data_IF_396001396357
#
_entry.id   IF_396001396357
#
_cell.length_a   1.000
_cell.length_b   1.000
_cell.length_c   1.000
_cell.angle_alpha   90.00
_cell.angle_beta   90.00
_cell.angle_gamma   90.00
#
_symmetry.space_group_name_H-M   'P 1'
#
loop_
_entity.id
_entity.type
_entity.pdbx_description
1 polymer ?
#
# COMPACT_ATOMS: atom_id res chain seq x y z
N UNK A 1 -11.64 -32.60 18.21
CA UNK A 1 -10.72 -31.81 18.72
C UNK A 1 -10.79 -30.68 18.92
N UNK A 2 -11.05 -29.89 20.24
CA UNK A 2 -11.72 -29.03 20.07
C UNK A 2 -10.46 -27.53 19.84
N UNK A 3 -9.96 -27.13 18.47
CA UNK A 3 -10.01 -25.98 18.51
C UNK A 3 -9.64 -24.94 19.04
N UNK A 4 -8.40 -24.46 20.15
CA UNK A 4 -8.61 -23.94 21.35
C UNK A 4 -7.88 -22.44 20.11
N UNK A 5 -9.21 -21.94 19.58
CA UNK A 5 -8.10 -20.18 19.54
C UNK A 5 -8.10 -19.57 20.35
N UNK A 6 -6.85 -19.11 20.41
CA UNK A 6 -6.35 -17.95 20.90
C UNK A 6 -7.18 -17.00 20.95
N UNK A 7 -6.87 -15.90 22.25
CA UNK A 7 -7.94 -14.66 22.51
C UNK A 7 -7.35 -13.79 21.54
N UNK A 8 -8.24 -13.46 20.05
CA UNK A 8 -7.64 -12.12 19.39
C UNK A 8 -7.57 -11.15 20.39
N UNK A 9 -6.23 -10.87 19.99
CA UNK A 9 -5.40 -9.63 20.80
C UNK A 9 -6.81 -8.41 20.79
N UNK A 10 -7.71 -7.38 21.40
CA UNK A 10 -8.38 -6.71 20.88
C UNK A 10 -7.38 -5.59 20.73
N UNK A 11 -7.59 -5.21 19.36
CA UNK A 11 -6.70 -3.72 19.12
C UNK A 11 -7.91 -2.82 19.15
N UNK A 12 -6.85 -1.63 20.43
CA UNK A 12 -6.99 0.06 20.31
C UNK A 12 -7.97 0.75 19.12
N UNK A 13 -9.07 0.63 18.64
CA UNK A 13 -9.54 1.35 17.73
C UNK A 13 -9.68 2.86 17.42
N UNK A 14 -9.50 3.04 19.00
CA UNK A 14 -8.49 5.09 18.10
C UNK A 14 -6.79 4.95 17.84
N UNK A 15 -6.70 3.99 18.54
CA UNK A 15 -5.20 4.08 17.52
C UNK A 15 -5.17 3.97 16.32
N UNK A 16 -6.27 2.60 15.87
CA UNK A 16 -6.42 2.13 14.20
C UNK A 16 -7.13 3.74 13.69
N UNK A 17 -7.95 3.99 14.03
CA UNK A 17 -8.11 5.42 13.57
C UNK A 17 -7.25 6.60 13.39
N UNK A 18 -6.34 6.89 14.63
CA UNK A 18 -5.51 7.67 13.80
C UNK A 18 -4.45 7.40 13.18
N UNK A 19 -4.17 5.92 13.26
CA UNK A 19 -3.20 5.75 12.17
C UNK A 19 -3.41 5.82 10.65
N UNK A 20 -5.09 5.62 10.36
CA UNK A 20 -5.74 6.04 8.99
C UNK A 20 -5.85 7.79 9.04
N UNK A 21 -6.07 8.19 10.05
CA UNK A 21 -6.02 9.26 9.54
C UNK A 21 -4.68 10.45 8.90
N UNK A 22 -3.47 9.68 9.54
CA UNK A 22 -1.98 9.64 9.25
C UNK A 22 -2.00 9.26 8.02
N UNK A 23 -2.56 7.98 7.81
CA UNK A 23 -2.23 7.38 6.38
C UNK A 23 -3.15 7.92 5.09
N UNK A 24 -4.07 8.58 5.62
CA UNK A 24 -4.81 9.15 4.84
C UNK A 24 -4.30 10.55 4.59
N UNK A 25 -4.03 11.15 5.13
CA UNK A 25 -2.98 12.68 5.08
C UNK A 25 -1.70 12.36 4.25
N UNK A 26 -0.78 11.72 4.67
CA UNK A 26 0.46 11.36 3.89
C UNK A 26 -0.11 10.96 2.28
N UNK A 27 -0.78 9.78 1.97
CA UNK A 27 -1.52 9.48 0.66
C UNK A 27 -2.02 10.85 -0.50
N UNK A 28 -2.88 11.46 0.35
CA UNK A 28 -3.32 13.05 0.06
C UNK A 28 -1.95 13.70 -0.16
N UNK A 29 -1.28 14.25 0.70
CA UNK A 29 -0.17 14.78 0.64
C UNK A 29 0.88 14.82 -0.38
N UNK A 30 1.24 13.42 -0.72
CA UNK A 30 1.92 12.40 -1.74
C UNK A 30 1.43 13.33 -2.98
N UNK A 31 0.50 12.95 -3.21
CA UNK A 31 -0.27 13.43 -4.68
C UNK A 31 -0.31 15.05 -4.85
N UNK A 32 -0.90 15.43 -4.03
CA UNK A 32 -0.54 17.25 -3.75
C UNK A 32 0.43 17.86 -3.81
N UNK A 33 1.47 17.36 -3.69
CA UNK A 33 3.07 17.47 -3.15
C UNK A 33 3.87 17.67 -5.43
N UNK A 34 3.31 16.31 -5.61
CA UNK A 34 3.88 15.71 -6.46
C UNK A 34 3.23 16.76 -7.79
N UNK A 35 2.12 17.37 -7.49
CA UNK A 35 1.13 18.08 -8.82
C UNK A 35 1.24 19.67 -8.48
N UNK A 36 1.76 20.02 -7.43
CA UNK A 36 1.59 21.35 -7.02
C UNK A 36 2.86 22.21 -6.38
N UNK A 37 3.29 21.61 -5.36
CA UNK A 37 4.66 21.71 -4.40
C UNK A 37 6.16 21.76 -5.29
N UNK A 38 5.84 20.50 -5.43
CA UNK A 38 7.22 20.32 -6.32
C UNK A 38 7.34 21.08 -7.75
N UNK A 39 8.80 21.31 -7.88
CA UNK A 39 8.72 22.10 -8.90
C UNK A 39 8.74 21.09 -10.38
N UNK A 40 8.06 21.48 -11.53
CA UNK A 40 7.85 20.31 -12.44
C UNK A 40 8.91 21.72 -13.52
N UNK A 41 9.46 20.26 -14.24
CA UNK A 41 10.46 20.75 -15.23
C UNK A 41 9.98 21.25 -16.50
N UNK A 42 8.52 20.58 -17.01
CA UNK A 42 8.09 20.55 -18.01
C UNK A 42 6.72 21.53 -17.94
N UNK A 43 6.63 21.67 -16.23
CA UNK A 43 4.87 22.14 -15.86
C UNK A 43 3.67 21.49 -15.91
N UNK A 44 4.08 19.98 -16.71
CA UNK A 44 3.03 18.58 -16.68
C UNK A 44 2.90 18.14 -14.97
N UNK A 45 1.75 17.89 -14.67
CA UNK A 45 1.27 17.19 -13.63
C UNK A 45 1.73 15.99 -13.33
N UNK A 46 2.03 15.11 -12.92
CA UNK A 46 2.41 13.92 -12.84
C UNK A 46 1.31 12.93 -12.58
N UNK A 47 -0.37 13.61 -12.39
CA UNK A 47 -1.33 12.82 -11.57
C UNK A 47 -1.44 12.39 -10.46
N UNK A 48 -2.43 11.39 -10.29
CA UNK A 48 -2.40 10.27 -9.00
C UNK A 48 -3.95 10.10 -9.01
N UNK A 49 -4.40 9.21 -7.50
CA UNK A 49 -5.62 8.76 -7.69
C UNK A 49 -6.09 9.05 -6.22
N UNK A 50 -6.39 10.50 -5.84
CA UNK A 50 -6.26 10.94 -4.11
C UNK A 50 -8.15 9.97 -4.04
N UNK A 51 -9.35 9.98 -5.02
CA UNK A 51 -10.16 9.82 -4.24
C UNK A 51 -10.31 7.88 -4.60
N UNK A 52 -9.58 7.07 -4.81
CA UNK A 52 -8.86 5.51 -5.14
C UNK A 52 -8.38 5.46 -3.72
N UNK A 53 -7.47 6.34 -3.43
CA UNK A 53 -6.48 6.06 -2.47
C UNK A 53 -7.78 6.60 -1.30
N UNK A 54 -8.11 7.20 -0.75
CA UNK A 54 -9.21 7.72 0.71
C UNK A 54 -10.35 6.77 -0.02
N UNK A 55 -10.90 6.12 -0.74
CA UNK A 55 -11.92 4.69 -0.62
C UNK A 55 -10.95 3.89 0.15
N UNK A 56 -10.06 2.92 -0.04
CA UNK A 56 -9.53 1.71 0.25
C UNK A 56 -8.09 2.50 1.93
N UNK A 57 -8.31 3.45 2.09
CA UNK A 57 -7.50 3.86 3.45
C UNK A 57 -7.65 3.09 4.69
N UNK A 58 -9.20 2.85 5.12
CA UNK A 58 -9.63 2.05 6.53
C UNK A 58 -9.46 1.02 6.05
N UNK A 59 -9.95 -0.02 4.96
CA UNK A 59 -9.51 -1.38 4.38
C UNK A 59 -7.63 -1.74 4.92
N UNK A 60 -6.71 -0.82 3.76
CA UNK A 60 -5.50 -1.09 3.71
C UNK A 60 -4.68 -1.06 5.50
N UNK A 61 -5.09 0.08 6.18
CA UNK A 61 -4.99 0.71 7.77
C UNK A 61 -5.27 -0.61 8.64
N UNK A 62 -6.25 -1.04 8.69
CA UNK A 62 -6.97 -2.31 9.04
C UNK A 62 -5.93 -3.18 8.77
N UNK A 63 -6.01 -3.41 7.23
CA UNK A 63 -4.80 -4.93 7.20
C UNK A 63 -3.93 -4.69 7.61
N UNK A 64 -3.16 -4.01 7.05
CA UNK A 64 -1.14 -3.63 7.94
C UNK A 64 -1.31 -3.89 9.20
N UNK A 65 -1.74 -2.69 10.10
CA UNK A 65 -1.75 -2.63 11.02
C UNK A 65 -2.58 -3.80 12.40
N UNK A 66 -3.16 -4.47 11.67
CA UNK A 66 -3.66 -5.43 12.87
C UNK A 66 -3.92 -7.29 11.67
N UNK A 67 -4.29 -6.82 11.02
CA UNK A 67 -4.74 -8.09 10.46
C UNK A 67 -4.11 -9.13 9.62
N UNK A 68 -2.78 -8.76 8.98
CA UNK A 68 -1.47 -9.74 8.45
C UNK A 68 -0.85 -10.05 9.01
N UNK A 69 -0.25 -11.17 8.95
CA UNK A 69 0.70 -12.09 9.43
C UNK A 69 2.16 -12.02 8.60
N UNK A 70 3.29 -12.49 9.15
CA UNK A 70 5.09 -12.33 8.87
C UNK A 70 4.34 -12.65 7.35
N UNK A 71 3.91 -14.39 7.31
CA UNK A 71 3.91 -14.95 5.78
C UNK A 71 2.55 -14.64 4.95
N UNK A 72 1.52 -13.64 5.52
CA UNK A 72 0.85 -13.38 4.37
C UNK A 72 1.32 -12.53 3.82
N UNK A 73 1.03 -12.72 2.19
CA UNK A 73 1.18 -11.31 0.67
C UNK A 73 0.40 -10.59 0.49
N UNK A 74 0.51 -8.93 -0.52
CA UNK A 74 -0.32 -8.47 -0.54
C UNK A 74 -0.21 -8.09 -2.21
N UNK A 75 -1.16 -8.53 -2.82
CA UNK A 75 -0.94 -7.56 -4.30
C UNK A 75 -1.73 -6.46 -4.34
N UNK A 76 -0.88 -4.87 -4.29
CA UNK A 76 -1.39 -3.67 -4.05
C UNK A 76 -1.97 -2.86 -5.34
N UNK A 77 -3.44 -2.60 -5.33
CA UNK A 77 -3.81 -1.90 -6.54
C UNK A 77 -2.63 -1.14 -6.58
N UNK A 78 -2.29 -0.38 -7.93
CA UNK A 78 -1.60 0.38 -8.28
C UNK A 78 -2.24 1.81 -8.26
N UNK A 79 -3.70 2.19 -8.12
CA UNK A 79 -4.25 3.03 -7.80
C UNK A 79 -3.82 3.54 -6.49
N UNK A 80 -3.90 2.41 -5.35
CA UNK A 80 -3.72 2.41 -3.95
C UNK A 80 -2.03 3.10 -3.88
N UNK A 81 -1.30 3.21 -4.66
CA UNK A 81 -0.05 3.18 -4.35
C UNK A 81 0.75 4.00 -3.44
N UNK A 82 0.02 4.95 -3.14
CA UNK A 82 0.10 6.04 -1.94
C UNK A 82 -0.42 5.94 -0.81
N UNK A 83 -1.32 5.71 -0.80
CA UNK A 83 -1.63 4.57 0.50
C UNK A 83 -0.50 3.65 0.84
N UNK A 84 -0.25 2.78 0.35
CA UNK A 84 0.64 1.78 0.23
C UNK A 84 2.16 1.91 0.94
N UNK A 85 2.45 3.00 0.34
CA UNK A 85 3.85 3.62 0.65
C UNK A 85 3.82 4.63 2.02
N UNK A 86 3.01 5.40 1.87
CA UNK A 86 2.23 5.73 3.72
C UNK A 86 2.32 4.95 4.45
N UNK A 87 2.36 3.93 4.30
CA UNK A 87 1.80 2.66 5.47
C UNK A 87 3.24 2.29 5.38
N UNK A 88 4.24 2.16 4.73
CA UNK A 88 5.03 1.16 4.57
C UNK A 88 6.46 2.81 5.41
N UNK A 89 5.82 3.84 4.76
CA UNK A 89 6.55 4.86 5.62
C UNK A 89 6.33 4.84 7.61
N UNK A 90 5.33 4.76 7.96
CA UNK A 90 4.73 4.48 9.02
C UNK A 90 5.47 3.26 9.69
N UNK A 91 5.46 2.17 9.14
CA UNK A 91 6.20 0.86 9.55
C UNK A 91 7.87 0.95 9.26
N UNK A 92 8.17 2.67 8.77
CA UNK A 92 9.69 2.47 9.07
C UNK A 92 10.60 1.82 7.81
N UNK A 93 9.75 1.75 6.86
CA UNK A 93 10.31 0.58 5.81
C UNK A 93 10.05 2.07 4.18
N UNK A 94 10.05 2.91 4.56
CA UNK A 94 10.19 4.03 3.65
C UNK A 94 10.77 5.55 4.21
N UNK A 95 11.31 6.35 3.49
CA UNK A 95 12.00 7.57 3.25
C UNK A 95 11.20 8.47 3.08
N UNK A 96 11.07 9.97 4.21
CA UNK A 96 10.47 11.13 3.62
C UNK A 96 11.01 11.40 2.37
N UNK A 97 11.97 11.49 1.91
CA UNK A 97 12.61 12.07 0.35
C UNK A 97 12.05 10.71 -0.71
N UNK A 98 11.59 9.53 -0.51
CA UNK A 98 11.40 8.74 -1.19
C UNK A 98 9.56 9.15 -1.22
N UNK A 99 8.75 9.50 -0.67
CA UNK A 99 7.22 9.83 -0.21
C UNK A 99 7.21 11.36 -1.64
N UNK A 100 8.12 12.40 -0.70
CA UNK A 100 8.82 13.93 -1.15
C UNK A 100 8.84 13.47 -3.08
N UNK A 101 9.72 12.56 -3.32
CA UNK A 101 9.76 12.42 -4.59
C UNK A 101 8.68 11.10 -4.98
N UNK A 102 7.93 10.97 -4.73
CA UNK A 102 6.10 10.14 -5.69
C UNK A 102 6.37 10.36 -7.06
N UNK A 103 6.35 9.69 -8.10
CA UNK A 103 6.68 9.45 -9.47
C UNK A 103 7.32 10.88 -10.58
N UNK A 104 9.01 10.59 -9.07
CA UNK A 104 10.08 10.96 -10.16
C UNK A 104 10.95 9.65 -9.76
N UNK A 105 12.03 10.33 -10.81
CA UNK A 105 13.35 9.41 -11.03
C UNK A 105 13.79 9.23 -9.60
N UNK A 106 14.11 7.26 -9.22
CA UNK A 106 14.64 7.47 -7.81
C UNK A 106 13.68 7.29 -6.57
N UNK A 107 12.05 7.59 -6.85
CA UNK A 107 11.05 7.86 -5.75
C UNK A 107 10.12 7.02 -5.72
N UNK A 108 8.93 7.05 -4.77
CA UNK A 108 8.11 6.12 -5.02
C UNK A 108 7.42 5.65 -6.05
N UNK A 109 6.94 4.10 -6.45
CA UNK A 109 6.29 4.33 -7.80
C UNK A 109 5.05 4.19 -8.23
N UNK A 110 4.30 4.56 -8.98
CA UNK A 110 2.99 4.66 -9.12
C UNK A 110 2.23 3.17 -9.43
N UNK A 111 3.03 2.02 -9.32
CA UNK A 111 3.04 0.85 -9.31
C UNK A 111 3.91 0.45 -9.36
N UNK A 112 3.49 -0.55 -7.50
CA UNK A 112 4.75 -0.36 -6.72
C UNK A 112 5.85 -2.10 -7.53
N UNK A 113 6.59 -1.97 -7.17
CA UNK A 113 7.47 -2.42 -7.93
C UNK A 113 8.43 -3.16 -6.69
N UNK A 114 8.52 -4.38 -6.77
CA UNK A 114 9.50 -5.26 -5.92
C UNK A 114 11.08 -5.00 -6.30
N UNK A 115 11.48 -4.24 -7.43
CA UNK A 115 13.14 -4.45 -8.46
C UNK A 115 13.16 -2.90 -8.03
N UNK A 116 12.40 -1.80 -8.15
CA UNK A 116 12.28 -0.01 -7.87
C UNK A 116 12.03 -0.05 -6.46
N UNK A 117 10.74 -0.67 -5.84
CA UNK A 117 10.81 0.30 -4.54
C UNK A 117 11.53 -0.47 -3.64
N UNK A 118 11.87 -0.02 -2.47
CA UNK A 118 12.97 -0.31 -1.26
C UNK A 118 11.97 -0.75 -0.24
N UNK A 119 10.35 -0.31 -0.54
CA UNK A 119 9.39 -0.93 0.37
C UNK A 119 9.44 -2.49 0.07
N UNK A 120 8.62 -3.17 1.12
CA UNK A 120 8.43 -4.56 0.75
C UNK A 120 7.35 -4.72 -0.34
N UNK A 121 7.24 -4.46 -1.35
CA UNK A 121 6.59 -5.23 -2.60
C UNK A 121 6.37 -6.38 -2.51
N UNK A 122 5.36 -7.21 -2.49
CA UNK A 122 4.87 -8.84 -2.27
C UNK A 122 4.92 -9.09 -4.65
N UNK A 123 3.94 -8.04 -4.82
CA UNK A 123 3.74 -8.55 -6.07
C UNK A 123 3.97 -6.89 -6.96
N UNK A 124 4.57 -7.13 -7.70
CA UNK A 124 4.72 -6.06 -9.16
C UNK A 124 3.56 -6.32 -9.32
N UNK A 125 2.39 -5.14 -9.99
CA UNK A 125 1.35 -5.65 -10.28
C UNK A 125 1.05 -4.07 -11.42
N UNK A 126 0.66 -4.32 -12.69
CA UNK A 126 0.84 -3.06 -13.61
C UNK A 126 -0.46 -3.05 -13.87
N UNK A 127 -1.73 -3.78 -13.78
CA UNK A 127 -2.98 -3.26 -14.01
C UNK A 127 -4.15 -3.54 -13.12
N UNK A 128 -5.14 -2.65 -13.55
CA UNK A 128 -6.39 -3.30 -12.71
C UNK A 128 -6.58 -4.70 -12.81
N UNK A 129 -6.63 -5.58 -11.93
CA UNK A 129 -7.04 -7.04 -12.04
C UNK A 129 -5.98 -7.89 -11.42
N UNK A 130 -4.79 -7.86 -11.80
CA UNK A 130 -3.65 -8.48 -11.99
C UNK A 130 -3.24 -9.17 -10.58
N UNK A 131 -3.87 -8.75 -9.87
CA UNK A 131 -3.48 -9.12 -8.26
C UNK A 131 -4.58 -10.57 -7.69
N UNK A 132 -5.93 -10.28 -8.74
CA UNK A 132 -6.84 -11.57 -8.60
C UNK A 132 -6.14 -12.55 -9.57
N UNK A 133 -6.14 -12.14 -10.86
CA UNK A 133 -5.76 -13.54 -11.64
C UNK A 133 -4.38 -13.79 -10.53
N UNK A 134 -3.38 -13.27 -10.47
CA UNK A 134 -1.98 -14.14 -9.59
C UNK A 134 -2.83 -14.57 -8.95
N UNK A 135 -3.64 -14.24 -7.91
CA UNK A 135 -4.30 -15.22 -6.93
C UNK A 135 -4.73 -16.00 -6.87
N UNK A 136 -5.80 -16.18 -8.28
CA UNK A 136 -6.33 -17.86 -8.78
C UNK A 136 -4.86 -18.33 -9.54
N UNK A 137 -4.09 -18.03 -10.27
CA UNK A 137 -3.17 -18.88 -10.75
C UNK A 137 -2.30 -19.72 -9.04
N UNK A 138 -2.14 -18.70 -7.87
CA UNK A 138 -1.61 -19.34 -7.13
C UNK A 138 -2.26 -20.25 -6.45
N UNK A 139 -3.62 -20.34 -6.18
CA UNK A 139 -4.44 -21.22 -5.48
C UNK A 139 -4.59 -22.82 -6.36
N UNK A 140 -4.68 -22.39 -7.82
CA UNK A 140 -4.98 -23.37 -8.81
C UNK A 140 -3.90 -24.60 -8.68
N UNK A 141 -2.53 -23.95 -8.25
CA UNK A 141 -1.37 -24.70 -7.62
C UNK A 141 -1.48 -25.94 -6.22
N UNK A 142 -1.82 -24.86 -5.52
CA UNK A 142 -2.62 -25.54 -4.44
C UNK A 142 -3.54 -26.87 -3.68
N UNK A 143 -4.33 -26.46 -5.38
CA UNK A 143 -5.35 -27.76 -5.27
C UNK A 143 -4.55 -28.53 -5.73
N UNK A 144 -4.15 -29.43 -6.63
CA UNK A 144 -2.97 -30.15 -7.31
C UNK A 144 -2.23 -31.51 -6.25
N UNK A 145 -2.00 -30.85 -5.10
CA UNK A 145 -1.42 -31.12 -3.70
C UNK A 145 -2.65 -32.40 -2.94
N UNK A 146 -3.46 -32.67 -3.52
CA UNK A 146 -3.84 -33.45 -2.37
C UNK A 146 -4.58 -35.24 -3.20
#
# INVERSE_FOLDING_TARGET
>A
MTVKTKPVKKVDLRILQSLEKKVLWLSMWMVHNANHLRQSVDGLKVGGHQASSASITTIMTALYFNVLKVQDRVAVKPHASPVFHAIQYMLGRQTEDKLKAFRSLGGTQSYPSRTKDTDGVDFSTGSVGLGAVSYTHLRAHETIRH
#
